data_IF_493919004103
#
_entry.id   IF_493919004103
#
_cell.length_a   1.000
_cell.length_b   1.000
_cell.length_c   1.000
_cell.angle_alpha   90.00
_cell.angle_beta   90.00
_cell.angle_gamma   90.00
#
_symmetry.space_group_name_H-M   'P 1'
#
loop_
_entity.id
_entity.type
_entity.pdbx_description
1 polymer ?
#
# COMPACT_ATOMS: atom_id res chain seq x y z
N UNK A 1 16.83 -11.93 -4.90
CA UNK A 1 16.95 -10.05 -4.34
C UNK A 1 15.92 -9.28 -6.11
N UNK A 2 16.11 -9.87 -6.95
CA UNK A 2 15.31 -9.65 -7.99
C UNK A 2 14.75 -10.71 -8.61
N UNK A 3 13.22 -11.19 -8.20
CA UNK A 3 12.91 -12.57 -8.96
C UNK A 3 12.41 -11.80 -10.36
N UNK A 4 12.72 -11.96 -11.47
CA UNK A 4 12.88 -11.21 -12.73
C UNK A 4 11.15 -11.91 -13.24
N UNK A 5 10.73 -13.23 -12.91
CA UNK A 5 9.82 -13.60 -13.44
C UNK A 5 9.59 -14.89 -14.27
N UNK A 6 11.34 -15.33 -14.84
CA UNK A 6 12.05 -16.63 -15.07
C UNK A 6 12.15 -17.31 -14.00
N UNK A 7 11.73 -18.68 -14.26
CA UNK A 7 12.10 -19.78 -12.76
C UNK A 7 11.70 -21.03 -13.35
N UNK A 8 12.22 -21.89 -12.99
CA UNK A 8 11.75 -23.36 -12.73
C UNK A 8 11.17 -23.78 -11.72
N UNK A 9 9.70 -24.32 -10.99
CA UNK A 9 9.40 -24.40 -9.88
C UNK A 9 9.19 -26.25 -9.95
N UNK A 10 9.27 -26.67 -8.51
CA UNK A 10 8.99 -27.51 -9.01
C UNK A 10 7.44 -28.08 -8.06
N UNK A 11 6.48 -29.20 -8.70
CA UNK A 11 5.34 -29.30 -8.04
C UNK A 11 5.10 -28.97 -6.75
N UNK A 12 5.56 -29.29 -5.88
CA UNK A 12 5.50 -29.10 -4.43
C UNK A 12 5.69 -27.62 -4.31
N UNK A 13 6.74 -27.03 -4.67
CA UNK A 13 5.98 -25.15 -4.28
C UNK A 13 5.21 -25.20 -5.18
N UNK A 14 4.54 -25.17 -6.51
CA UNK A 14 3.44 -25.17 -6.93
C UNK A 14 2.15 -25.24 -5.77
N UNK A 15 2.05 -26.52 -5.21
CA UNK A 15 0.95 -26.80 -4.28
C UNK A 15 0.78 -25.36 -2.99
N UNK A 16 2.12 -25.69 -2.48
CA UNK A 16 2.27 -24.41 -1.53
C UNK A 16 1.72 -23.35 -2.07
N UNK A 17 1.78 -22.59 -3.22
CA UNK A 17 1.60 -21.46 -4.08
C UNK A 17 0.06 -20.92 -4.22
N UNK A 18 -0.18 -22.63 -4.71
CA UNK A 18 -2.04 -22.68 -4.74
C UNK A 18 -2.95 -22.65 -3.91
N UNK A 19 -1.92 -22.93 -2.49
CA UNK A 19 -2.91 -22.70 -0.23
C UNK A 19 -2.78 -20.91 -0.32
N UNK A 20 -1.90 -20.18 -1.22
CA UNK A 20 -2.77 -18.43 -1.40
C UNK A 20 -3.30 -17.85 -2.11
N UNK A 21 -4.64 -17.31 -1.38
CA UNK A 21 -5.41 -16.57 -2.22
C UNK A 21 -6.03 -15.18 -1.95
N UNK A 22 -5.04 -14.97 -2.82
CA UNK A 22 -4.69 -13.39 -2.45
C UNK A 22 -5.26 -13.05 -4.44
N UNK A 23 -6.09 -11.94 -3.46
CA UNK A 23 -7.08 -11.53 -5.25
C UNK A 23 -6.18 -10.73 -6.36
N UNK A 24 -4.48 -9.70 -5.66
CA UNK A 24 -4.21 -9.22 -6.19
C UNK A 24 -2.42 -10.09 -6.32
N UNK A 25 -2.16 -12.02 -6.77
CA UNK A 25 -0.91 -12.04 -6.21
C UNK A 25 0.40 -11.60 -6.99
N UNK A 26 0.94 -10.87 -6.00
CA UNK A 26 2.51 -10.81 -6.37
C UNK A 26 3.00 -12.14 -6.38
N UNK A 27 3.96 -12.48 -7.36
CA UNK A 27 4.15 -13.72 -7.90
C UNK A 27 5.67 -14.00 -7.35
N UNK A 28 6.06 -12.23 -7.50
CA UNK A 28 7.72 -12.10 -7.38
C UNK A 28 7.87 -12.07 -6.38
N UNK A 29 7.00 -11.57 -5.11
CA UNK A 29 7.64 -11.44 -3.48
C UNK A 29 6.89 -12.60 -2.93
N UNK A 30 5.43 -13.16 -3.36
CA UNK A 30 5.41 -14.60 -2.76
C UNK A 30 6.36 -15.49 -2.81
N UNK A 31 7.16 -16.10 -3.80
CA UNK A 31 8.32 -16.91 -4.36
C UNK A 31 9.34 -16.35 -3.33
N UNK A 32 9.84 -15.26 -3.00
CA UNK A 32 10.56 -14.96 -2.01
C UNK A 32 10.27 -15.17 -0.45
N UNK A 33 9.14 -14.94 -0.16
CA UNK A 33 8.47 -15.35 0.78
C UNK A 33 8.47 -17.22 1.35
N UNK A 34 7.69 -17.94 0.70
CA UNK A 34 7.43 -19.05 1.01
C UNK A 34 9.42 -19.91 0.97
N UNK A 35 10.59 -19.01 1.02
CA UNK A 35 11.45 -19.80 1.70
C UNK A 35 11.82 -21.17 0.87
N UNK A 36 11.92 -21.71 0.40
CA UNK A 36 12.09 -22.93 -0.26
C UNK A 36 13.46 -22.92 -1.07
N UNK A 37 14.37 -24.23 -1.12
CA UNK A 37 15.38 -24.29 -1.52
C UNK A 37 15.71 -23.56 -2.77
N UNK A 38 16.43 -22.66 -3.11
CA UNK A 38 16.36 -21.93 -4.68
C UNK A 38 17.97 -21.95 -5.13
N UNK A 39 18.08 -21.91 -6.45
CA UNK A 39 19.47 -21.54 -6.97
C UNK A 39 19.27 -20.46 -8.07
N UNK A 40 20.14 -19.58 -7.68
CA UNK A 40 19.95 -18.39 -8.83
C UNK A 40 21.13 -18.46 -10.03
N UNK A 41 20.72 -18.89 -11.28
CA UNK A 41 21.78 -18.52 -12.51
C UNK A 41 21.74 -17.40 -13.20
N UNK A 42 22.99 -17.05 -12.69
CA UNK A 42 23.16 -15.75 -13.21
C UNK A 42 22.50 -15.36 -14.37
N UNK A 43 21.99 -14.12 -15.38
CA UNK A 43 21.85 -14.06 -16.66
C UNK A 43 21.44 -12.88 -16.93
N UNK A 44 22.60 -12.02 -18.23
CA UNK A 44 22.04 -11.00 -18.27
C UNK A 44 21.46 -10.48 -19.62
N UNK A 45 20.09 -9.81 -19.38
CA UNK A 45 19.37 -9.81 -20.36
C UNK A 45 19.54 -8.61 -21.28
N UNK A 46 19.65 -8.85 -23.13
CA UNK A 46 19.97 -7.66 -23.88
C UNK A 46 18.69 -6.75 -24.00
N UNK A 47 19.09 -5.81 -24.25
CA UNK A 47 18.20 -4.75 -24.50
C UNK A 47 17.53 -5.28 -25.88
N UNK A 48 16.11 -5.12 -25.63
CA UNK A 48 15.07 -5.52 -26.51
C UNK A 48 15.41 -4.83 -27.65
N UNK A 49 15.72 -5.67 -28.50
CA UNK A 49 15.78 -5.04 -30.40
C UNK A 49 14.63 -4.40 -30.78
N UNK A 50 13.50 -4.75 -30.61
CA UNK A 50 12.15 -4.83 -31.65
C UNK A 50 11.10 -4.09 -30.26
N UNK A 51 9.89 -3.43 -31.04
CA UNK A 51 8.99 -2.97 -30.13
C UNK A 51 9.51 -1.97 -29.27
N UNK A 52 8.04 -1.02 -29.00
CA UNK A 52 7.84 -0.42 -27.87
C UNK A 52 7.58 -0.88 -26.13
N UNK A 53 7.95 -0.02 -25.44
CA UNK A 53 7.29 -0.46 -23.86
C UNK A 53 5.69 -0.51 -24.16
N UNK A 54 5.21 -1.46 -23.38
CA UNK A 54 3.67 -1.42 -23.06
C UNK A 54 3.72 -0.86 -21.99
N UNK A 55 4.15 -0.42 -21.19
CA UNK A 55 4.41 -0.11 -19.78
C UNK A 55 4.85 1.64 -19.99
N UNK A 56 3.78 2.57 -19.36
CA UNK A 56 4.04 3.88 -19.20
C UNK A 56 4.85 3.83 -18.22
N UNK A 57 5.49 5.76 -17.53
CA UNK A 57 5.90 5.58 -16.40
C UNK A 57 4.63 5.60 -15.12
N UNK A 58 3.20 6.02 -16.05
CA UNK A 58 2.04 6.01 -14.97
C UNK A 58 1.90 4.74 -14.65
N UNK A 59 1.82 3.74 -15.08
CA UNK A 59 1.76 2.13 -14.93
C UNK A 59 2.41 1.58 -14.19
N UNK A 60 3.70 1.91 -14.24
CA UNK A 60 4.72 1.65 -12.99
C UNK A 60 4.36 2.00 -11.71
N UNK A 61 4.11 3.20 -11.34
CA UNK A 61 3.66 4.27 -10.40
C UNK A 61 2.56 2.99 -9.90
N UNK A 62 1.39 3.57 -10.75
CA UNK A 62 0.45 2.60 -10.12
C UNK A 62 0.33 1.15 -9.77
N UNK A 63 1.36 -0.03 -10.32
CA UNK A 63 1.25 -0.76 -10.20
C UNK A 63 2.80 -0.87 -8.54
N UNK A 64 3.68 0.28 -8.35
CA UNK A 64 4.56 0.20 -7.43
C UNK A 64 3.38 0.31 -6.43
N UNK A 65 2.32 1.64 -6.02
CA UNK A 65 1.80 2.03 -4.79
C UNK A 65 0.81 0.80 -4.89
N UNK A 66 0.27 0.19 -5.84
CA UNK A 66 -0.72 -1.07 -5.18
C UNK A 66 -0.12 -2.24 -4.78
N UNK A 67 1.00 -2.64 -5.29
CA UNK A 67 2.56 -3.50 -4.66
C UNK A 67 2.65 -2.64 -3.26
N UNK A 68 2.95 -1.77 -3.05
CA UNK A 68 3.22 -1.06 -1.59
C UNK A 68 2.36 -0.91 -0.20
N UNK A 69 1.50 -0.93 -0.80
CA UNK A 69 -0.25 -0.56 0.18
C UNK A 69 -0.16 -2.02 0.23
N UNK A 70 -0.64 -3.10 -0.80
CA UNK A 70 -1.17 -3.95 -0.07
C UNK A 70 0.03 -5.19 0.47
N UNK A 71 0.98 -5.26 -0.16
CA UNK A 71 2.01 -6.14 0.71
C UNK A 71 2.39 -5.36 2.01
N UNK A 72 2.55 -4.00 2.82
CA UNK A 72 2.90 -3.41 3.46
C UNK A 72 2.07 -2.72 4.27
N UNK A 73 2.18 -2.56 5.68
CA UNK A 73 1.77 -2.06 7.01
C UNK A 73 2.53 -0.72 7.00
N UNK A 74 3.54 -0.08 6.04
CA UNK A 74 4.52 1.22 6.58
C UNK A 74 3.88 2.13 6.03
N UNK A 75 2.91 2.35 4.89
CA UNK A 75 2.18 3.98 5.16
C UNK A 75 1.01 4.00 6.40
N UNK A 76 0.20 2.68 6.39
CA UNK A 76 -0.70 3.13 7.94
C UNK A 76 0.28 3.50 9.46
N UNK A 77 1.53 2.59 9.35
CA UNK A 77 2.38 3.10 10.76
C UNK A 77 3.11 4.37 10.54
N UNK A 78 3.43 5.02 9.41
CA UNK A 78 4.08 6.28 8.97
C UNK A 78 2.37 7.32 9.18
N UNK A 79 1.41 7.19 8.63
CA UNK A 79 0.47 8.13 8.91
C UNK A 79 0.07 8.14 10.49
N UNK A 80 0.17 6.99 11.24
CA UNK A 80 -0.11 7.04 12.98
C UNK A 80 0.76 7.81 13.41
N UNK A 81 2.08 7.54 13.08
CA UNK A 81 3.24 8.15 13.64
C UNK A 81 3.35 9.66 13.44
N UNK A 82 2.88 10.24 12.10
CA UNK A 82 2.92 11.64 11.71
C UNK A 82 1.66 12.14 12.60
N UNK A 83 0.29 11.41 12.70
CA UNK A 83 -0.45 11.83 13.46
C UNK A 83 -0.24 12.29 14.81
N UNK A 84 0.67 11.38 15.27
CA UNK A 84 1.11 11.57 16.86
C UNK A 84 1.97 12.62 16.90
N UNK A 85 2.76 12.78 16.14
CA UNK A 85 3.94 13.88 16.67
C UNK A 85 2.74 15.54 16.28
N UNK A 86 1.72 15.07 15.10
CA UNK A 86 1.01 16.35 14.66
C UNK A 86 0.19 16.72 16.18
N UNK A 87 -0.24 16.02 16.40
CA UNK A 87 -1.43 15.67 18.14
C UNK A 87 -0.27 16.63 18.98
N UNK A 88 0.66 15.94 19.24
CA UNK A 88 1.68 16.19 20.32
C UNK A 88 2.33 17.97 20.06
N UNK A 89 2.21 18.26 18.76
CA UNK A 89 2.67 19.94 18.97
C UNK A 89 1.83 20.84 18.82
N UNK A 90 0.63 19.98 18.40
CA UNK A 90 -0.97 20.95 18.33
C UNK A 90 -1.00 21.48 20.12
N UNK A 91 -0.87 20.38 20.65
CA UNK A 91 -1.32 20.10 22.38
C UNK A 91 0.12 21.09 22.06
N UNK A 92 1.03 21.35 21.95
CA UNK A 92 2.57 22.32 23.15
C UNK A 92 1.55 23.40 22.57
N UNK A 93 1.47 23.88 21.29
CA UNK A 93 1.06 25.55 20.53
C UNK A 93 -0.48 25.72 21.39
N UNK A 94 -1.14 24.50 21.68
CA UNK A 94 -2.55 24.64 22.78
C UNK A 94 -2.36 25.23 24.06
N UNK A 95 -1.20 24.53 24.68
CA UNK A 95 -0.58 24.92 25.88
C UNK A 95 -0.25 26.04 25.74
N UNK A 96 0.74 26.60 25.31
CA UNK A 96 1.26 27.88 25.17
C UNK A 96 0.24 28.99 24.77
N UNK A 97 -0.91 28.90 24.20
CA UNK A 97 -1.66 30.16 23.61
C UNK A 97 -2.45 30.10 25.13
N UNK A 98 -2.67 28.82 25.91
CA UNK A 98 -3.56 29.14 26.95
C UNK A 98 -2.62 29.87 28.34
N UNK A 99 -1.81 29.40 28.25
CA UNK A 99 -0.72 30.11 29.30
C UNK A 99 -0.52 31.98 28.80
N UNK A 100 -0.23 31.81 27.49
CA UNK A 100 -0.76 33.15 27.01
C UNK A 100 -2.10 34.02 27.50
N UNK A 101 -2.75 33.13 27.14
CA UNK A 101 -4.09 33.85 27.13
C UNK A 101 -4.48 34.12 29.02
N UNK A 102 -3.35 33.11 29.80
CA UNK A 102 -3.85 33.46 31.50
C UNK A 102 -3.17 34.75 31.78
N UNK A 103 -1.98 34.84 30.98
CA UNK A 103 -1.13 36.17 31.60
C UNK A 103 -2.04 37.43 31.20
N UNK A 104 -2.09 37.47 29.98
CA UNK A 104 -2.63 38.64 28.98
C UNK A 104 -4.30 38.68 28.33
N UNK A 105 -4.97 38.24 30.08
CA UNK A 105 -6.46 38.43 29.98
C UNK A 105 -7.18 39.26 29.39
N UNK A 106 -6.82 40.21 29.58
CA UNK A 106 -7.43 41.74 29.02
C UNK A 106 -6.91 42.38 27.31
N UNK A 107 -5.79 41.90 27.62
CA UNK A 107 -5.18 42.24 25.74
C UNK A 107 -5.59 41.32 24.33
N UNK A 108 -5.37 40.02 24.97
CA UNK A 108 -5.52 38.52 24.15
C UNK A 108 -6.81 38.57 23.62
N UNK A 109 -6.81 39.25 22.44
CA UNK A 109 -8.05 38.22 21.53
C UNK A 109 -8.03 37.53 20.19
N UNK A 110 -8.54 36.29 21.08
CA UNK A 110 -8.71 34.88 19.74
C UNK A 110 -8.62 35.51 18.74
N UNK A 111 -7.62 35.53 17.45
CA UNK A 111 -8.26 35.78 16.02
C UNK A 111 -8.82 34.93 15.34
N UNK A 112 -9.87 35.24 14.56
CA UNK A 112 -11.18 34.33 13.76
C UNK A 112 -10.46 33.95 12.39
N UNK A 113 -9.22 34.41 12.34
CA UNK A 113 -8.34 34.21 10.82
C UNK A 113 -7.71 32.81 11.52
N UNK A 114 -6.84 33.02 12.27
CA UNK A 114 -5.81 31.63 12.55
C UNK A 114 -6.85 30.63 13.18
N UNK A 115 -8.31 30.71 13.85
CA UNK A 115 -8.78 29.75 14.19
C UNK A 115 -9.51 28.93 12.60
N UNK A 116 -10.30 29.93 12.04
CA UNK A 116 -10.50 29.39 10.19
C UNK A 116 -9.53 28.73 9.47
N UNK A 117 -8.17 29.07 9.69
CA UNK A 117 -7.25 28.40 9.04
C UNK A 117 -6.77 26.85 10.03
N UNK A 118 -6.62 26.70 10.94
CA UNK A 118 -6.36 26.14 11.77
C UNK A 118 -7.66 24.81 11.51
N UNK A 119 -8.78 25.20 11.12
CA UNK A 119 -9.92 23.97 10.95
C UNK A 119 -10.21 23.14 9.87
N UNK A 120 -9.87 24.33 8.88
CA UNK A 120 -9.71 24.42 7.28
C UNK A 120 -7.92 23.10 7.24
N UNK A 121 -7.03 23.15 7.78
CA UNK A 121 -6.04 22.25 8.02
C UNK A 121 -6.28 21.16 8.68
N UNK A 122 -6.97 21.04 9.69
CA UNK A 122 -7.11 19.75 10.50
C UNK A 122 -8.00 18.80 9.81
N UNK A 123 -8.97 19.37 9.23
CA UNK A 123 -9.83 19.33 8.21
C UNK A 123 -9.33 18.38 6.85
N UNK A 124 -8.55 18.95 6.56
CA UNK A 124 -7.82 18.18 5.31
C UNK A 124 -6.61 17.15 5.67
N UNK A 125 -5.68 16.98 6.73
CA UNK A 125 -5.32 16.38 7.29
C UNK A 125 -6.35 14.99 7.72
N UNK A 126 -7.55 15.18 8.08
CA UNK A 126 -7.99 14.35 8.50
C UNK A 126 -8.73 13.61 7.45
N UNK A 127 -9.17 14.40 6.54
CA UNK A 127 -9.25 14.10 4.96
C UNK A 127 -8.43 12.70 4.26
N UNK A 128 -6.94 13.00 4.51
CA UNK A 128 -5.64 12.31 4.33
C UNK A 128 -5.66 10.76 4.77
N UNK A 129 -6.26 11.15 6.37
CA UNK A 129 -5.80 9.55 6.71
C UNK A 129 -7.09 9.14 6.63
N UNK A 130 -8.37 9.64 6.80
CA UNK A 130 -9.65 8.93 6.38
C UNK A 130 -9.15 8.14 4.85
N UNK A 131 -8.80 8.74 3.78
CA UNK A 131 -8.66 8.10 2.28
C UNK A 131 -7.55 7.07 2.47
N UNK A 132 -6.40 7.37 3.00
CA UNK A 132 -5.40 6.06 3.62
C UNK A 132 -6.57 4.37 4.09
N UNK A 133 -7.23 5.04 5.65
CA UNK A 133 -7.59 3.61 5.73
C UNK A 133 -8.88 3.15 4.93
N UNK A 134 -9.17 4.14 3.96
CA UNK A 134 -10.30 3.67 3.05
C UNK A 134 -9.77 2.97 1.89
N UNK A 135 -8.44 3.11 1.52
CA UNK A 135 -7.82 2.39 0.47
C UNK A 135 -6.97 0.84 1.13
N UNK A 136 -7.00 0.64 2.53
CA UNK A 136 -6.92 -0.29 3.35
C UNK A 136 -7.69 -1.20 3.42
N UNK A 137 -8.82 -0.50 3.88
CA UNK A 137 -10.45 -0.96 4.12
C UNK A 137 -10.57 -1.63 2.67
N UNK A 138 -10.80 -0.65 1.63
CA UNK A 138 -10.89 -1.85 0.11
C UNK A 138 -10.20 -3.04 -0.02
N UNK A 139 -9.01 -2.88 0.40
CA UNK A 139 -7.89 -4.29 -0.32
C UNK A 139 -8.66 -4.89 0.77
N UNK A 140 -8.89 -4.71 2.26
CA UNK A 140 -9.64 -6.02 2.96
C UNK A 140 -10.57 -6.36 2.73
N UNK A 141 -11.66 -5.38 1.79
CA UNK A 141 -12.97 -6.04 1.08
C UNK A 141 -12.56 -6.74 0.31
N UNK A 142 -11.95 -6.20 -0.23
CA UNK A 142 -11.30 -7.72 -2.09
C UNK A 142 -10.68 -8.58 -1.28
N UNK A 143 -10.18 -8.79 -0.24
CA UNK A 143 -9.46 -9.94 0.44
C UNK A 143 -11.33 -10.91 1.13
N UNK A 144 -11.37 -10.05 1.62
CA UNK A 144 -13.35 -11.17 2.00
C UNK A 144 -14.23 -11.64 1.06
N UNK A 145 -14.77 -10.38 0.28
CA UNK A 145 -15.32 -11.21 -0.99
C UNK A 145 -14.82 -12.33 -1.64
N UNK A 146 -13.63 -12.55 -1.53
CA UNK A 146 -13.18 -13.94 -2.00
C UNK A 146 -13.74 -14.62 -3.30
N UNK A 147 -13.34 -13.66 -4.11
CA UNK A 147 -13.83 -13.73 -5.56
C UNK A 147 -12.93 -14.79 -6.41
N UNK A 148 -13.39 -15.73 -7.06
CA UNK A 148 -12.66 -16.50 -7.88
C UNK A 148 -11.85 -15.53 -8.91
N UNK A 149 -10.19 -16.23 -8.86
CA UNK A 149 -9.36 -15.16 -9.63
C UNK A 149 -9.70 -15.28 -11.23
N UNK A 150 -10.19 -16.27 -11.24
CA UNK A 150 -10.67 -16.64 -12.71
C UNK A 150 -11.27 -17.34 -13.22
N UNK A 151 -12.47 -17.08 -14.01
CA UNK A 151 -13.48 -18.15 -14.24
C UNK A 151 -13.50 -18.72 -15.50
N UNK A 152 -13.18 -19.90 -15.73
CA UNK A 152 -12.97 -20.55 -17.36
C UNK A 152 -14.17 -21.07 -17.89
N UNK A 153 -14.46 -20.11 -19.02
CA UNK A 153 -15.34 -20.07 -20.51
C UNK A 153 -15.32 -21.30 -20.77
N UNK A 154 -14.20 -22.02 -21.41
CA UNK A 154 -13.74 -23.46 -21.91
C UNK A 154 -13.06 -23.96 -21.76
N UNK A 155 -12.69 -25.24 -21.54
CA UNK A 155 -11.19 -26.17 -21.17
C UNK A 155 -11.36 -27.28 -22.35
N UNK A 156 -10.30 -26.49 -23.27
CA UNK A 156 -9.79 -27.41 -24.20
C UNK A 156 -8.51 -28.39 -24.25
N UNK A 157 -9.08 -29.29 -24.72
CA UNK A 157 -7.74 -31.19 -24.54
C UNK A 157 -7.42 -31.09 -22.84
N UNK A 158 -8.67 -30.83 -22.22
CA UNK A 158 -8.18 -31.38 -20.70
C UNK A 158 -9.06 -32.20 -20.02
N UNK A 159 -9.03 -33.72 -19.46
CA UNK A 159 -9.89 -34.05 -19.05
C UNK A 159 -10.10 -33.11 -17.95
N UNK A 160 -12.03 -33.35 -17.55
CA UNK A 160 -12.67 -32.93 -16.60
C UNK A 160 -12.70 -33.65 -15.20
N UNK A 161 -11.66 -34.54 -15.15
CA UNK A 161 -11.34 -35.25 -13.67
C UNK A 161 -10.24 -34.28 -13.03
N UNK A 162 -10.62 -33.33 -12.42
CA UNK A 162 -9.50 -32.78 -11.01
C UNK A 162 -10.52 -31.86 -9.55
#
# INVERSE_FOLDING_TARGET
>A
RNFTGLGLYDRQFLDAIRKYNDPYPFIRGLIIEIGFNRVEVPYTQEKRKYGKSSFSFFSYYDYAMTGFVNQTKLPLRIAVLSGFILATFSFMVALGYFIYKVLYWDTFTVGLAPLVIGMFFFSAIQLIFTGIIGEYLGAVWTQVKNKPLVIEEERINFDHED
#
